data_IF_514702944104
#
_entry.id   IF_514702944104
#
_cell.length_a   1.000
_cell.length_b   1.000
_cell.length_c   1.000
_cell.angle_alpha   90.00
_cell.angle_beta   90.00
_cell.angle_gamma   90.00
#
_symmetry.space_group_name_H-M   'P 1'
#
loop_
_entity.id
_entity.type
_entity.pdbx_description
1 polymer ?
#
# COMPACT_ATOMS: atom_id res chain seq x y z
N UNK A 1 14.86 -16.65 11.52
CA UNK A 1 14.73 -15.86 10.06
C UNK A 1 13.93 -16.57 9.35
N UNK A 2 13.68 -17.71 9.05
CA UNK A 2 13.13 -18.62 8.01
C UNK A 2 11.20 -18.12 8.34
N UNK A 3 11.24 -18.07 10.15
CA UNK A 3 10.11 -17.94 10.49
C UNK A 3 9.34 -15.91 10.14
N UNK A 4 10.51 -15.29 9.94
CA UNK A 4 10.61 -13.84 9.88
C UNK A 4 9.77 -13.58 8.28
N UNK A 5 10.73 -13.82 7.28
CA UNK A 5 10.32 -14.01 6.00
C UNK A 5 8.62 -14.67 5.43
N UNK A 6 8.06 -15.87 6.30
CA UNK A 6 6.87 -16.20 6.53
C UNK A 6 6.16 -15.66 6.56
N UNK A 7 6.41 -14.92 8.09
CA UNK A 7 5.11 -13.78 8.50
C UNK A 7 5.31 -12.45 7.82
N UNK A 8 6.34 -12.12 7.28
CA UNK A 8 6.26 -11.13 5.98
C UNK A 8 5.63 -11.17 4.73
N UNK A 9 5.68 -12.45 4.60
CA UNK A 9 4.87 -12.81 2.84
C UNK A 9 3.43 -13.20 3.93
N UNK A 10 2.77 -13.76 5.13
CA UNK A 10 1.47 -13.80 5.69
C UNK A 10 0.89 -11.93 5.45
N UNK A 11 1.96 -11.43 5.84
CA UNK A 11 1.51 -10.02 6.21
C UNK A 11 1.50 -9.20 4.54
N UNK A 12 1.39 -10.10 3.53
CA UNK A 12 1.01 -9.10 2.42
C UNK A 12 2.53 -9.15 1.54
N UNK A 13 3.79 -9.03 2.25
CA UNK A 13 4.88 -8.18 1.61
C UNK A 13 5.60 -9.75 1.13
N UNK A 14 6.06 -9.25 0.19
CA UNK A 14 7.34 -9.93 -0.72
C UNK A 14 8.41 -10.38 -0.34
N UNK A 15 9.27 -9.22 0.81
CA UNK A 15 10.31 -9.16 1.19
C UNK A 15 10.52 -8.32 2.28
N UNK A 16 11.60 -8.30 3.07
CA UNK A 16 11.94 -7.03 3.83
C UNK A 16 12.28 -6.20 3.14
N UNK A 17 12.48 -5.81 1.95
CA UNK A 17 13.03 -4.73 1.38
C UNK A 17 11.62 -4.02 0.89
N UNK A 18 10.73 -4.50 1.02
CA UNK A 18 8.93 -4.21 0.26
C UNK A 18 8.56 -3.95 1.82
N UNK A 19 8.39 -4.49 2.64
CA UNK A 19 7.83 -4.44 3.97
C UNK A 19 8.91 -2.89 5.06
N UNK A 20 9.67 -2.92 4.14
CA UNK A 20 10.46 -1.69 5.02
C UNK A 20 10.00 -0.44 4.89
N UNK A 21 9.16 0.22 3.80
CA UNK A 21 8.29 1.37 4.04
C UNK A 21 7.01 1.09 5.17
N UNK A 22 6.13 0.03 4.76
CA UNK A 22 4.94 0.07 5.78
C UNK A 22 5.51 -0.52 6.99
N UNK A 23 6.63 -1.06 7.43
CA UNK A 23 7.14 -1.66 8.40
C UNK A 23 8.20 -0.90 9.41
N UNK A 24 8.17 0.58 8.50
CA UNK A 24 8.96 1.32 8.73
C UNK A 24 10.40 0.90 9.11
N UNK A 25 11.13 -0.48 8.62
CA UNK A 25 12.40 -1.06 8.71
C UNK A 25 13.69 -0.05 8.55
N UNK A 26 14.59 -0.25 8.78
CA UNK A 26 15.91 0.36 8.93
C UNK A 26 16.40 -0.09 7.67
N UNK A 27 17.30 0.37 6.76
CA UNK A 27 18.23 0.12 5.74
C UNK A 27 18.55 -1.60 5.96
N UNK A 28 19.16 -1.32 7.29
CA UNK A 28 19.97 -2.95 7.85
C UNK A 28 19.00 -4.28 8.16
N UNK A 29 17.82 -4.04 8.35
CA UNK A 29 16.68 -5.27 8.47
C UNK A 29 16.02 -5.56 7.90
N UNK A 30 15.90 -4.35 6.26
CA UNK A 30 15.97 -4.57 4.73
C UNK A 30 16.78 -5.38 4.18
N UNK A 31 17.94 -5.39 4.67
CA UNK A 31 19.03 -6.19 3.91
C UNK A 31 18.91 -7.62 5.36
N UNK A 32 17.81 -7.87 5.84
CA UNK A 32 17.84 -9.16 6.61
C UNK A 32 19.05 -9.13 7.94
N UNK A 33 19.55 -8.14 8.19
CA UNK A 33 20.11 -7.95 9.44
C UNK A 33 19.25 -7.03 10.87
N UNK A 34 19.07 -8.55 11.18
CA UNK A 34 17.87 -8.21 12.66
C UNK A 34 18.90 -8.62 13.98
N UNK A 35 18.79 -8.21 14.56
CA UNK A 35 19.39 -8.42 16.27
C UNK A 35 18.36 -9.43 16.64
N UNK A 36 18.66 -10.27 17.61
CA UNK A 36 17.41 -11.13 18.17
C UNK A 36 16.13 -9.96 18.73
N UNK A 37 16.12 -9.45 19.62
CA UNK A 37 15.71 -8.43 20.16
C UNK A 37 14.39 -7.48 19.14
N UNK A 38 15.38 -7.08 18.15
CA UNK A 38 14.39 -6.18 16.78
C UNK A 38 13.62 -7.72 15.99
N UNK A 39 14.15 -8.84 15.96
CA UNK A 39 13.81 -9.79 15.10
C UNK A 39 12.21 -10.03 16.46
N UNK A 40 12.21 -10.36 17.68
CA UNK A 40 11.37 -10.65 18.47
C UNK A 40 9.93 -9.54 18.68
N UNK A 41 10.52 -8.27 18.67
CA UNK A 41 9.55 -7.02 18.25
C UNK A 41 9.09 -6.83 16.75
N UNK A 42 9.24 -7.25 15.83
CA UNK A 42 8.60 -7.29 14.73
C UNK A 42 7.55 -8.78 14.82
N UNK A 43 8.16 -10.10 15.15
CA UNK A 43 7.37 -10.95 15.03
C UNK A 43 5.79 -10.91 15.80
N UNK A 44 6.09 -10.01 17.05
CA UNK A 44 4.72 -9.40 17.92
C UNK A 44 4.20 -8.65 17.60
N UNK A 45 4.77 -7.55 16.16
CA UNK A 45 3.36 -6.33 15.33
C UNK A 45 2.68 -7.15 14.16
N UNK A 46 3.67 -8.04 13.72
CA UNK A 46 3.13 -8.78 12.62
C UNK A 46 2.32 -9.94 13.07
N UNK A 47 2.07 -10.82 14.12
CA UNK A 47 1.53 -11.44 15.08
C UNK A 47 0.15 -10.47 15.28
N UNK A 48 0.51 -9.61 15.53
CA UNK A 48 -0.79 -8.86 16.18
C UNK A 48 -1.49 -8.09 15.04
N UNK A 49 -1.12 -7.83 14.20
CA UNK A 49 -1.53 -7.41 12.82
C UNK A 49 -2.27 -8.42 12.29
N UNK A 50 -2.10 -9.19 12.02
CA UNK A 50 -2.78 -10.62 11.62
C UNK A 50 -3.70 -10.84 12.28
N UNK A 51 -3.43 -10.99 13.84
CA UNK A 51 -4.94 -10.96 14.19
C UNK A 51 -6.24 -10.23 14.66
N UNK A 52 -5.39 -8.94 14.26
CA UNK A 52 -6.31 -7.59 13.73
C UNK A 52 -7.06 -7.78 12.70
N UNK A 53 -6.49 -8.53 11.31
CA UNK A 53 -7.37 -9.00 10.13
C UNK A 53 -8.77 -9.55 10.23
N UNK A 54 -8.99 -9.89 10.94
CA UNK A 54 -10.26 -10.78 11.54
C UNK A 54 -11.43 -9.84 11.48
N UNK A 55 -11.47 -8.98 10.26
CA UNK A 55 -12.95 -8.70 9.79
C UNK A 55 -13.06 -9.04 8.61
N UNK A 56 -14.33 -9.43 8.38
CA UNK A 56 -14.99 -10.40 7.76
C UNK A 56 -14.65 -9.43 6.17
N UNK A 57 -14.03 -10.01 4.90
CA UNK A 57 -14.50 -9.61 3.08
C UNK A 57 -15.04 -11.01 2.97
N UNK A 58 -15.61 -10.99 3.15
CA UNK A 58 -16.83 -12.02 2.95
C UNK A 58 -17.26 -12.01 1.49
N UNK A 59 -16.60 -12.50 0.38
CA UNK A 59 -17.15 -11.82 -1.15
C UNK A 59 -19.05 -12.18 -1.11
N UNK A 60 -19.70 -11.55 -2.10
CA UNK A 60 -20.54 -11.85 -1.96
C UNK A 60 -21.09 -13.13 -2.96
N UNK A 61 -21.82 -14.47 -2.43
CA UNK A 61 -21.86 -15.50 -3.29
C UNK A 61 -22.69 -15.11 -4.28
N UNK A 62 -22.47 -15.57 -5.73
CA UNK A 62 -23.53 -16.11 -6.96
C UNK A 62 -24.27 -15.16 -7.61
N UNK A 63 -23.98 -14.56 -8.77
CA UNK A 63 -24.92 -15.47 -9.94
C UNK A 63 -23.76 -15.68 -11.36
N UNK A 64 -24.53 -16.41 -12.07
CA UNK A 64 -23.82 -16.78 -13.27
C UNK A 64 -23.91 -16.37 -14.89
N UNK A 65 -23.01 -16.05 -15.44
CA UNK A 65 -23.62 -15.97 -16.77
C UNK A 65 -22.55 -15.65 -17.90
N UNK A 66 -22.51 -16.48 -18.35
CA UNK A 66 -21.55 -16.85 -20.25
C UNK A 66 -20.55 -16.37 -20.47
N UNK A 67 -19.97 -17.69 -21.18
CA UNK A 67 -18.41 -17.81 -21.53
C UNK A 67 -18.09 -17.06 -22.37
N UNK A 68 -17.21 -16.32 -22.68
CA UNK A 68 -16.34 -16.32 -23.60
C UNK A 68 -15.19 -15.63 -22.93
N UNK A 69 -13.38 -16.69 -23.79
CA UNK A 69 -12.27 -16.45 -23.72
C UNK A 69 -11.58 -16.05 -22.27
N UNK A 70 -10.10 -16.57 -22.14
CA UNK A 70 -9.42 -15.89 -21.28
C UNK A 70 -8.64 -15.23 -22.01
N UNK A 71 -9.01 -13.86 -22.14
CA UNK A 71 -8.19 -13.04 -22.79
C UNK A 71 -7.07 -12.53 -21.74
N UNK A 72 -5.64 -12.56 -21.44
CA UNK A 72 -5.10 -12.65 -19.95
C UNK A 72 -5.66 -11.37 -19.53
N UNK A 73 -5.68 -11.53 -17.96
CA UNK A 73 -5.77 -9.97 -17.55
C UNK A 73 -4.07 -9.31 -17.63
N UNK A 74 -4.20 -7.85 -18.09
CA UNK A 74 -2.56 -7.17 -17.94
C UNK A 74 -2.23 -7.63 -16.96
N UNK A 75 -1.10 -8.24 -16.77
CA UNK A 75 -0.53 -8.34 -15.19
C UNK A 75 -0.50 -7.09 -14.84
N UNK A 76 -0.84 -6.90 -13.22
CA UNK A 76 -0.44 -5.82 -12.79
C UNK A 76 0.34 -5.35 -12.79
N UNK A 77 0.60 -4.22 -13.54
CA UNK A 77 2.16 -3.34 -13.72
C UNK A 77 2.02 -2.98 -11.90
N UNK A 78 3.44 -3.49 -11.33
CA UNK A 78 4.08 -2.67 -10.14
C UNK A 78 4.19 -1.55 -10.30
N UNK A 79 2.87 -0.41 -9.69
CA UNK A 79 2.89 0.70 -9.53
C UNK A 79 4.04 0.96 -8.45
N UNK A 80 4.95 1.72 -8.46
CA UNK A 80 6.08 2.01 -7.52
C UNK A 80 4.93 2.89 -6.61
N UNK A 81 5.37 2.55 -4.75
CA UNK A 81 5.00 3.79 -4.19
C UNK A 81 4.66 4.76 -4.16
N UNK A 82 5.67 5.78 -4.96
CA UNK A 82 5.54 7.09 -5.25
C UNK A 82 3.97 7.41 -6.24
N UNK A 83 4.12 6.50 -7.01
CA UNK A 83 3.07 6.82 -8.23
C UNK A 83 1.59 6.25 -7.54
N UNK A 84 1.17 5.21 -6.71
CA UNK A 84 0.54 5.01 -5.69
C UNK A 84 0.00 6.52 -4.62
N UNK A 85 1.05 6.66 -4.10
CA UNK A 85 0.58 7.92 -3.29
C UNK A 85 0.56 9.30 -4.00
N UNK A 86 1.30 9.37 -5.35
CA UNK A 86 0.67 10.90 -6.38
C UNK A 86 -1.13 10.13 -6.80
N UNK A 87 -1.11 8.49 -7.16
CA UNK A 87 -2.52 8.64 -7.54
C UNK A 87 -3.57 8.57 -6.11
N UNK A 88 -3.54 8.67 -5.28
CA UNK A 88 -4.17 8.68 -3.66
C UNK A 88 -4.24 10.77 -3.49
N UNK A 89 -3.18 10.72 -3.80
CA UNK A 89 -3.26 12.40 -3.82
C UNK A 89 -3.79 13.23 -4.86
N UNK A 90 -3.98 12.94 -5.80
CA UNK A 90 -4.70 12.91 -7.10
C UNK A 90 -6.08 12.98 -7.11
N UNK A 91 -6.61 11.79 -6.14
CA UNK A 91 -8.02 11.44 -5.92
C UNK A 91 -8.37 12.57 -4.76
N UNK A 92 -7.35 12.49 -3.62
CA UNK A 92 -7.77 13.66 -2.73
C UNK A 92 -8.10 15.28 -3.32
N UNK A 93 -7.22 15.44 -3.74
CA UNK A 93 -7.01 16.73 -4.78
C UNK A 93 -8.36 17.18 -5.12
N UNK A 94 -9.28 16.16 -6.11
CA UNK A 94 -10.42 16.18 -6.07
C UNK A 94 -11.22 15.95 -5.79
N UNK A 95 -11.49 15.89 -4.93
CA UNK A 95 -12.56 16.24 -3.48
C UNK A 95 -12.54 17.87 -2.95
N UNK A 96 -11.17 18.46 -3.23
CA UNK A 96 -11.31 19.85 -2.92
C UNK A 96 -12.00 20.77 -4.72
N UNK A 97 -12.82 21.75 -3.67
CA UNK A 97 -13.49 22.69 -4.88
C UNK A 97 -12.36 23.66 -5.45
N UNK A 98 -12.49 23.41 -6.76
CA UNK A 98 -11.56 23.88 -7.61
C UNK A 98 -10.95 25.73 -7.17
N UNK A 99 -12.33 26.68 -6.83
CA UNK A 99 -12.16 28.00 -6.23
C UNK A 99 -11.36 28.06 -4.71
N UNK A 100 -11.24 26.62 -3.52
CA UNK A 100 -10.56 26.92 -2.67
C UNK A 100 -9.22 26.52 -3.00
N UNK A 101 -8.89 25.53 -4.16
CA UNK A 101 -7.41 25.34 -4.91
C UNK A 101 -6.77 26.30 -5.69
N UNK A 102 -7.63 27.19 -6.13
CA UNK A 102 -7.07 28.37 -7.04
C UNK A 102 -6.82 29.74 -5.84
N UNK A 103 -7.49 30.01 -4.93
CA UNK A 103 -7.07 30.50 -3.43
C UNK A 103 -5.76 29.70 -3.39
N UNK A 104 -5.69 28.90 -2.94
CA UNK A 104 -4.81 28.33 -2.11
C UNK A 104 -3.32 28.46 -2.68
N UNK A 105 -3.50 28.09 -4.81
CA UNK A 105 -2.13 28.24 -5.39
C UNK A 105 -1.58 29.63 -5.65
N UNK A 106 -2.50 30.84 -5.61
CA UNK A 106 -2.65 32.40 -6.01
C UNK A 106 -1.68 32.69 -4.72
N UNK A 107 -2.18 32.24 -3.21
CA UNK A 107 -1.97 32.85 -1.85
C UNK A 107 -0.43 32.35 -1.93
N UNK A 108 0.46 30.91 -2.35
CA UNK A 108 1.36 30.25 -2.73
C UNK A 108 2.06 30.92 -3.47
N UNK A 109 1.92 32.16 -4.09
CA UNK A 109 2.37 33.07 -5.10
C UNK A 109 2.17 32.07 -7.13
N UNK A 110 1.60 31.18 -6.94
CA UNK A 110 1.13 30.43 -8.46
C UNK A 110 0.50 31.26 -9.21
N UNK A 111 0.26 31.82 -10.09
CA UNK A 111 -0.24 31.83 -10.91
C UNK A 111 -1.38 31.07 -11.63
N UNK A 112 -2.74 31.13 -11.37
CA UNK A 112 -4.28 30.53 -11.82
C UNK A 112 -4.77 30.93 -13.12
N UNK A 113 -4.16 30.50 -14.21
CA UNK A 113 -4.52 30.57 -15.17
C UNK A 113 -6.32 30.19 -15.45
N UNK A 114 -7.44 30.59 -15.21
CA UNK A 114 -8.84 29.84 -15.78
C UNK A 114 -9.12 29.53 -17.32
N UNK A 115 -9.49 28.18 -17.09
CA UNK A 115 -9.42 27.73 -18.72
C UNK A 115 -10.00 28.76 -19.74
#
# INVERSE_FOLDING_TARGET
>A
MRDLEALIEAAGHSDFRDARGPLGLTQRQANGKFTRDEAEALIGLLEAQAEGHDGPFAPPPDDEGASATPSAPPEPRRISHEERQNAEAGLRLRDVPDEVLAAELQRRGWAVIGP
#
